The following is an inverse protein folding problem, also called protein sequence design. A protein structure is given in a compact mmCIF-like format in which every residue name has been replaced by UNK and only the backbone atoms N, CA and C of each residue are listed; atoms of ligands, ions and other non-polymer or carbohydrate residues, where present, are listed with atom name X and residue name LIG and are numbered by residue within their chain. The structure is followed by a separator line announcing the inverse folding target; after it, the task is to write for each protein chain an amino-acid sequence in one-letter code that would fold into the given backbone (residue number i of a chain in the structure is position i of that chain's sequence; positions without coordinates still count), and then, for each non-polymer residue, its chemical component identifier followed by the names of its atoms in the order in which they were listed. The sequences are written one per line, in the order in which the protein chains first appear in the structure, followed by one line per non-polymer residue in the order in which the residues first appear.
data_IF_900436106883
#
_entry.id   IF_900436106883
#
_cell.length_a   1.000
_cell.length_b   1.000
_cell.length_c   1.000
_cell.angle_alpha   90.00
_cell.angle_beta   90.00
_cell.angle_gamma   90.00
#
_symmetry.space_group_name_H-M   'P 1'
#
loop_
_entity.id
_entity.type
_entity.pdbx_description
1 polymer ?
#
# COMPACT_ATOMS: atom_id res chain seq x y z
N UNK A 1 -23.24 23.94 58.54
CA UNK A 1 -24.11 22.37 58.44
C UNK A 1 -25.35 22.81 57.72
N UNK A 2 -25.06 22.68 56.40
CA UNK A 2 -26.22 22.85 55.34
C UNK A 2 -27.09 21.49 55.09
N UNK A 3 -28.04 21.79 55.52
CA UNK A 3 -29.07 20.35 55.46
C UNK A 3 -29.30 20.72 54.20
N UNK A 4 -29.74 19.65 53.46
CA UNK A 4 -30.53 20.30 51.77
C UNK A 4 -31.51 18.65 52.70
N UNK A 5 -32.68 20.19 52.40
CA UNK A 5 -34.23 19.48 52.13
C UNK A 5 -34.64 19.40 51.31
N UNK A 6 -35.12 17.84 50.70
CA UNK A 6 -35.60 17.63 49.31
C UNK A 6 -36.82 17.94 49.02
N UNK A 7 -37.55 18.78 48.21
CA UNK A 7 -38.67 19.24 48.09
C UNK A 7 -39.71 17.94 47.90
N UNK A 8 -40.80 18.16 48.66
CA UNK A 8 -42.18 17.29 48.61
C UNK A 8 -42.72 17.56 47.32
N UNK A 9 -42.07 17.07 46.12
CA UNK A 9 -42.80 17.20 44.80
C UNK A 9 -43.84 15.62 44.96
N UNK A 10 -45.35 15.94 44.32
CA UNK A 10 -46.30 14.81 43.93
C UNK A 10 -45.99 13.94 43.40
N UNK A 11 -45.94 12.68 43.40
CA UNK A 11 -45.33 11.86 42.56
C UNK A 11 -46.42 11.88 41.12
N UNK A 12 -47.33 12.64 41.43
CA UNK A 12 -48.02 12.54 39.75
C UNK A 12 -47.61 13.51 38.97
N UNK A 13 -46.73 14.50 39.25
CA UNK A 13 -46.11 15.81 38.99
C UNK A 13 -44.42 15.42 38.46
N UNK A 14 -44.13 14.22 39.05
CA UNK A 14 -42.93 13.24 38.74
C UNK A 14 -43.11 12.46 37.74
N UNK A 15 -43.75 11.96 37.98
CA UNK A 15 -44.29 10.90 36.41
C UNK A 15 -44.77 12.09 35.27
N UNK A 16 -45.42 12.78 35.42
CA UNK A 16 -45.74 13.30 34.05
C UNK A 16 -44.45 14.41 33.77
N UNK A 17 -43.38 14.72 34.39
CA UNK A 17 -42.64 15.34 34.12
C UNK A 17 -41.40 14.28 33.78
N UNK A 18 -41.67 12.97 33.94
CA UNK A 18 -40.99 11.75 33.32
C UNK A 18 -41.13 11.50 31.83
N UNK A 19 -42.45 11.30 31.94
CA UNK A 19 -42.88 10.98 30.87
C UNK A 19 -42.88 12.11 29.42
N UNK A 20 -42.99 13.09 29.77
CA UNK A 20 -42.73 14.14 29.24
C UNK A 20 -40.90 14.51 28.51
N UNK A 21 -40.34 14.09 29.53
CA UNK A 21 -39.04 13.39 29.46
C UNK A 21 -38.40 12.62 28.63
N UNK A 22 -38.70 11.59 28.71
CA UNK A 22 -39.17 10.15 27.99
C UNK A 22 -39.94 10.52 26.28
N UNK A 23 -40.89 10.98 26.13
CA UNK A 23 -41.25 11.36 25.35
C UNK A 23 -40.37 12.47 24.24
N UNK A 24 -40.14 13.71 24.66
CA UNK A 24 -38.90 14.17 24.23
C UNK A 24 -37.46 13.70 23.78
N UNK A 25 -37.14 12.72 24.48
CA UNK A 25 -36.13 12.13 24.14
C UNK A 25 -36.79 11.22 23.17
N UNK A 26 -37.59 10.40 22.51
CA UNK A 26 -38.14 9.60 21.80
C UNK A 26 -38.39 10.52 20.63
N UNK A 27 -39.07 11.37 20.91
CA UNK A 27 -38.76 12.90 19.16
C UNK A 27 -37.75 13.47 19.06
N UNK A 28 -36.55 13.20 19.61
CA UNK A 28 -35.40 14.00 19.46
C UNK A 28 -34.32 12.71 18.54
N UNK A 29 -35.07 11.33 19.05
CA UNK A 29 -34.11 10.16 18.12
C UNK A 29 -34.68 10.25 16.70
N UNK A 30 -35.75 10.97 16.61
CA UNK A 30 -36.40 10.38 15.24
C UNK A 30 -36.94 11.66 14.14
N UNK A 31 -36.17 12.79 14.48
CA UNK A 31 -36.03 14.17 13.69
C UNK A 31 -34.63 14.08 13.08
N UNK A 32 -34.62 13.70 11.67
CA UNK A 32 -33.64 13.82 10.36
C UNK A 32 -32.34 13.05 10.85
N UNK A 33 -32.51 12.04 10.64
CA UNK A 33 -30.84 11.60 9.78
C UNK A 33 -30.77 12.15 8.69
N UNK A 34 -29.57 12.99 8.74
CA UNK A 34 -29.66 13.52 7.26
C UNK A 34 -28.77 12.62 6.34
N UNK A 35 -29.15 13.01 5.05
CA UNK A 35 -28.47 11.66 4.25
C UNK A 35 -26.82 11.59 4.17
N UNK A 36 -26.61 10.48 4.45
CA UNK A 36 -25.11 9.98 4.65
C UNK A 36 -24.32 10.30 3.66
N UNK A 37 -24.25 11.38 2.66
CA UNK A 37 -23.63 11.33 1.47
C UNK A 37 -22.27 11.33 1.52
N UNK A 38 -21.95 11.68 3.29
CA UNK A 38 -20.18 11.32 3.42
C UNK A 38 -19.49 9.76 3.00
N UNK A 39 -20.86 8.77 3.69
CA UNK A 39 -20.15 7.08 3.70
C UNK A 39 -20.30 7.03 2.28
N UNK A 40 -21.59 7.40 1.42
CA UNK A 40 -22.14 6.95 0.00
C UNK A 40 -20.45 7.35 -0.67
N UNK A 41 -20.09 8.63 -0.36
CA UNK A 41 -18.95 9.09 -1.24
C UNK A 41 -17.71 7.60 -1.03
N UNK A 42 -17.35 7.56 0.51
CA UNK A 42 -16.34 6.89 1.00
C UNK A 42 -16.20 5.74 0.72
N UNK A 43 -17.58 5.05 0.66
CA UNK A 43 -17.63 4.01 -0.58
C UNK A 43 -17.08 3.58 -2.01
N UNK A 44 -18.13 5.06 -2.50
CA UNK A 44 -17.72 4.67 -3.93
C UNK A 44 -16.33 5.26 -4.21
N UNK A 45 -15.13 5.84 -3.54
CA UNK A 45 -13.74 6.05 -3.55
C UNK A 45 -13.21 5.05 -3.30
N UNK A 46 -13.92 4.07 -2.15
CA UNK A 46 -12.86 2.62 -1.86
C UNK A 46 -13.54 1.87 -3.09
N UNK A 47 -14.46 1.51 -3.26
CA UNK A 47 -15.00 1.09 -4.72
C UNK A 47 -13.99 1.18 -5.80
N UNK A 48 -13.65 2.30 -6.13
CA UNK A 48 -12.87 2.94 -7.09
C UNK A 48 -11.27 2.74 -7.20
N UNK A 49 -10.69 2.47 -5.72
CA UNK A 49 -9.36 2.40 -5.32
C UNK A 49 -9.49 0.47 -5.63
N UNK A 50 -10.58 -0.22 -5.32
CA UNK A 50 -10.13 -1.76 -5.52
C UNK A 50 -10.05 -1.92 -6.48
N UNK A 51 -10.90 -1.03 -7.62
CA UNK A 51 -11.21 -1.60 -9.16
C UNK A 51 -9.69 -1.01 -9.80
N UNK A 52 -9.22 0.20 -9.26
CA UNK A 52 -7.81 0.27 -10.00
C UNK A 52 -6.59 -0.29 -9.39
N UNK A 53 -6.53 -1.22 -8.10
CA UNK A 53 -6.15 -1.85 -7.75
C UNK A 53 -5.92 -3.39 -8.27
N UNK A 54 -6.93 -3.82 -9.49
CA UNK A 54 -6.85 -4.78 -10.07
C UNK A 54 -8.02 -5.83 -9.32
N UNK A 55 -8.90 -5.47 -8.07
CA UNK A 55 -9.82 -6.53 -7.83
C UNK A 55 -10.37 -7.18 -8.64
N UNK A 56 -10.71 -7.16 -9.83
CA UNK A 56 -11.81 -7.79 -10.60
C UNK A 56 -11.14 -9.29 -11.14
N UNK A 57 -9.89 -9.33 -11.21
CA UNK A 57 -8.71 -9.86 -11.74
C UNK A 57 -8.19 -11.01 -10.15
N UNK A 58 -7.75 -9.79 -9.39
CA UNK A 58 -7.30 -11.14 -8.12
C UNK A 58 -8.39 -11.17 -6.68
N UNK A 59 -9.56 -10.53 -7.17
CA UNK A 59 -10.61 -10.54 -5.70
C UNK A 59 -12.08 -10.21 -6.25
N UNK A 60 -12.42 -11.10 -7.27
CA UNK A 60 -13.78 -10.58 -8.08
C UNK A 60 -14.85 -10.82 -7.01
N UNK A 61 -14.81 -11.80 -5.99
CA UNK A 61 -15.61 -12.31 -5.10
C UNK A 61 -16.50 -10.83 -4.00
N UNK A 62 -15.08 -10.52 -3.67
CA UNK A 62 -14.87 -9.32 -2.56
C UNK A 62 -15.32 -8.31 -3.11
N UNK A 63 -15.19 -8.03 -4.50
CA UNK A 63 -15.09 -6.68 -4.84
C UNK A 63 -16.82 -6.36 -5.88
N UNK A 64 -17.44 -7.85 -6.03
CA UNK A 64 -18.73 -8.33 -6.23
C UNK A 64 -19.62 -7.76 -4.90
N UNK A 65 -19.42 -8.42 -3.72
CA UNK A 65 -20.00 -8.07 -2.37
C UNK A 65 -20.40 -6.46 -1.57
N UNK A 66 -18.85 -6.24 -2.13
CA UNK A 66 -18.57 -4.65 -2.20
C UNK A 66 -20.23 -3.88 -2.99
N UNK A 67 -19.97 -4.10 -4.64
CA UNK A 67 -20.47 -3.45 -5.10
C UNK A 67 -21.94 -4.12 -4.86
N UNK A 68 -22.64 -4.99 -4.58
CA UNK A 68 -23.81 -5.14 -4.36
C UNK A 68 -24.26 -4.60 -3.50
N UNK A 69 -23.88 -4.68 -2.13
CA UNK A 69 -23.84 -3.85 -0.73
C UNK A 69 -23.87 -1.89 -1.43
N UNK A 70 -23.41 -1.82 -1.95
CA UNK A 70 -23.34 -0.18 -2.81
C UNK A 70 -24.70 0.00 -3.33
N UNK A 71 -25.18 -0.72 -4.39
CA UNK A 71 -26.42 -1.17 -4.95
C UNK A 71 -27.52 -1.05 -3.93
N UNK A 72 -27.52 -1.69 -2.92
CA UNK A 72 -28.59 -1.81 -2.06
C UNK A 72 -28.29 -0.29 -1.17
N UNK A 73 -27.23 0.30 -0.73
CA UNK A 73 -27.11 1.39 -0.29
C UNK A 73 -27.52 2.35 -0.99
N UNK A 74 -27.32 2.52 -2.18
CA UNK A 74 -28.20 3.63 -3.15
C UNK A 74 -29.70 3.72 -3.38
N UNK A 75 -30.52 2.18 -3.20
CA UNK A 75 -31.68 2.01 -3.29
C UNK A 75 -32.16 2.35 -1.76
N UNK A 76 -30.99 2.06 -0.51
CA UNK A 76 -31.70 2.52 0.70
C UNK A 76 -31.63 4.41 0.86
N UNK A 77 -31.06 4.34 0.11
CA UNK A 77 -31.37 6.11 -0.07
C UNK A 77 -32.00 7.06 -0.93
N UNK A 78 -32.50 6.22 -1.86
CA UNK A 78 -33.58 6.36 -2.89
C UNK A 78 -35.04 6.12 -1.95
N UNK A 79 -35.07 5.36 -0.99
CA UNK A 79 -36.01 4.80 -0.21
C UNK A 79 -36.10 6.15 1.27
N UNK A 80 -35.40 6.86 1.15
CA UNK A 80 -34.79 7.24 2.36
C UNK A 80 -34.82 6.77 3.23
N UNK A 81 -33.98 6.01 3.49
CA UNK A 81 -33.72 4.88 4.37
C UNK A 81 -32.55 5.26 5.03
N UNK A 82 -32.51 6.59 5.32
CA UNK A 82 -30.69 6.91 5.05
C UNK A 82 -29.96 5.85 6.29
N UNK A 83 -30.39 5.31 7.86
CA UNK A 83 -29.58 4.72 8.84
C UNK A 83 -29.20 3.53 8.07
N UNK A 84 -30.20 2.93 7.38
CA UNK A 84 -29.67 1.47 6.74
C UNK A 84 -28.81 1.60 5.50
N UNK A 85 -28.97 2.65 4.90
CA UNK A 85 -27.87 3.51 3.45
C UNK A 85 -26.52 3.61 3.86
N UNK A 86 -26.46 4.27 5.32
CA UNK A 86 -25.31 4.43 6.05
C UNK A 86 -24.49 3.18 6.53
N UNK A 87 -25.43 2.17 7.08
CA UNK A 87 -24.76 1.26 7.51
C UNK A 87 -24.26 0.05 6.02
N UNK A 88 -24.93 0.37 5.55
CA UNK A 88 -24.53 -0.56 4.06
C UNK A 88 -23.82 -0.10 2.98
N UNK A 89 -23.73 1.52 3.15
CA UNK A 89 -22.56 1.83 2.25
C UNK A 89 -21.07 1.69 3.32
N UNK A 90 -21.03 1.33 4.80
CA UNK A 90 -19.58 1.48 5.76
C UNK A 90 -19.89 -0.22 5.12
N UNK A 91 -20.14 -1.13 5.22
CA UNK A 91 -20.28 -2.41 4.62
C UNK A 91 -19.49 -2.37 3.57
N UNK A 92 -20.36 -1.68 2.67
CA UNK A 92 -19.39 -1.72 0.73
C UNK A 92 -18.31 -1.08 1.05
N UNK A 93 -17.64 -0.34 2.26
CA UNK A 93 -16.66 0.08 2.10
C UNK A 93 -15.11 -0.48 2.81
N UNK A 94 -15.90 -1.49 3.96
CA UNK A 94 -15.24 -2.51 4.05
C UNK A 94 -15.04 -3.60 3.63
N UNK A 95 -15.38 -3.80 2.82
CA UNK A 95 -15.29 -4.88 1.59
C UNK A 95 -14.50 -4.63 0.07
N UNK A 96 -14.91 -2.92 -0.39
CA UNK A 96 -14.14 -2.90 -1.36
C UNK A 96 -12.58 -3.08 -0.64
N UNK A 97 -12.47 -2.35 0.70
CA UNK A 97 -11.14 -2.40 1.07
C UNK A 97 -10.30 -3.87 1.45
N UNK A 98 -10.99 -5.03 2.14
CA UNK A 98 -10.62 -6.05 1.96
C UNK A 98 -10.42 -6.51 -0.06
N UNK A 99 -11.20 -6.17 -0.96
CA UNK A 99 -10.76 -6.63 -2.68
C UNK A 99 -9.15 -5.51 -2.35
N UNK A 100 -9.46 -4.50 -2.26
CA UNK A 100 -7.88 -3.74 -2.64
C UNK A 100 -6.80 -4.67 -2.01
N UNK A 101 -6.91 -4.77 -0.67
CA UNK A 101 -5.75 -5.58 -0.48
C UNK A 101 -5.36 -6.59 -0.91
N UNK A 102 -6.46 -7.67 -0.89
CA UNK A 102 -6.30 -8.52 -1.64
C UNK A 102 -5.82 -8.46 -3.05
N UNK A 103 -6.58 -7.57 -3.93
CA UNK A 103 -5.52 -7.42 -4.85
C UNK A 103 -4.34 -6.86 -5.23
N UNK A 104 -3.75 -6.15 -4.27
CA UNK A 104 -2.23 -5.74 -4.40
C UNK A 104 -1.65 -6.75 -3.73
N UNK A 105 -2.40 -7.56 -2.81
CA UNK A 105 -1.51 -8.81 -2.77
C UNK A 105 -1.26 -10.16 -3.95
N UNK A 106 -2.67 -10.28 -4.69
CA UNK A 106 -2.52 -11.10 -5.70
C UNK A 106 -1.08 -10.41 -7.16
N UNK A 107 -1.58 -8.98 -7.19
CA UNK A 107 -0.55 -8.31 -8.16
C UNK A 107 1.15 -8.46 -7.27
N UNK A 108 1.29 -8.66 -6.36
CA UNK A 108 2.67 -8.56 -5.58
C UNK A 108 3.20 -9.89 -5.82
N UNK A 109 2.13 -11.08 -5.69
CA UNK A 109 2.67 -12.22 -6.22
C UNK A 109 2.67 -12.59 -7.78
N UNK A 110 2.18 -11.91 -8.48
CA UNK A 110 2.47 -12.46 -10.19
C UNK A 110 3.50 -11.78 -10.02
N UNK A 111 4.03 -10.59 -9.97
CA UNK A 111 5.27 -9.72 -9.99
C UNK A 111 6.68 -10.62 -9.29
N UNK A 112 6.41 -11.19 -8.26
CA UNK A 112 7.71 -11.93 -7.69
C UNK A 112 7.30 -12.99 -8.37
N UNK A 113 6.36 -13.96 -8.60
CA UNK A 113 6.56 -15.04 -9.65
C UNK A 113 7.28 -14.99 -11.19
N UNK A 114 6.99 -13.16 -11.97
CA UNK A 114 7.59 -13.31 -13.36
C UNK A 114 9.10 -12.95 -12.49
N UNK A 115 9.34 -12.29 -11.41
CA UNK A 115 10.73 -12.06 -11.18
C UNK A 115 12.01 -13.03 -11.17
N UNK A 116 11.35 -14.50 -10.34
CA UNK A 116 11.47 -15.19 -10.01
C UNK A 116 12.13 -16.03 -10.89
N UNK A 117 10.76 -16.26 -12.32
CA UNK A 117 11.40 -16.93 -13.29
C UNK A 117 12.20 -16.16 -14.16
N UNK A 118 12.19 -14.92 -14.09
CA UNK A 118 13.31 -14.31 -14.97
C UNK A 118 14.43 -14.75 -14.77
N UNK A 119 14.92 -14.37 -13.13
CA UNK A 119 16.19 -14.77 -12.12
C UNK A 119 17.15 -16.48 -13.12
N UNK A 120 16.13 -17.09 -13.22
CA UNK A 120 15.81 -18.78 -12.95
C UNK A 120 16.52 -18.64 -14.35
N UNK A 121 15.88 -18.17 -15.22
CA UNK A 121 16.21 -18.09 -16.63
C UNK A 121 17.82 -17.10 -17.09
N UNK A 122 17.96 -16.21 -16.36
CA UNK A 122 19.18 -15.82 -16.42
C UNK A 122 20.03 -16.30 -15.77
N UNK A 123 19.93 -17.15 -14.69
CA UNK A 123 21.25 -18.38 -14.04
C UNK A 123 21.38 -19.52 -15.13
N UNK A 124 20.81 -20.09 -16.13
CA UNK A 124 20.74 -20.94 -16.95
C UNK A 124 21.23 -20.60 -18.42
N UNK A 125 21.31 -19.36 -18.51
CA UNK A 125 21.86 -18.33 -19.38
C UNK A 125 23.51 -18.22 -19.23
N UNK A 126 23.89 -17.77 -18.00
CA UNK A 126 25.05 -18.05 -17.25
C UNK A 126 25.70 -19.08 -16.98
N UNK A 127 25.22 -20.47 -16.69
CA UNK A 127 25.55 -21.93 -16.69
C UNK A 127 26.17 -21.75 -18.41
N UNK A 128 24.88 -21.76 -19.28
CA UNK A 128 25.51 -22.53 -20.60
C UNK A 128 26.60 -21.63 -20.78
N UNK A 129 26.81 -20.04 -20.98
CA UNK A 129 27.65 -19.13 -21.26
C UNK A 129 29.22 -19.75 -20.40
N UNK A 130 29.32 -20.30 -19.85
CA UNK A 130 30.13 -21.06 -18.61
C UNK A 130 30.61 -22.47 -19.38
N UNK A 131 29.64 -23.09 -19.40
CA UNK A 131 29.49 -24.48 -19.90
C UNK A 131 30.55 -24.55 -21.40
N UNK A 132 30.20 -23.32 -22.08
CA UNK A 132 30.56 -22.95 -23.84
C UNK A 132 32.25 -22.85 -23.65
N UNK A 133 32.41 -22.49 -22.69
CA UNK A 133 34.11 -21.99 -22.85
C UNK A 133 34.73 -23.03 -22.23
N UNK A 134 34.34 -24.12 -21.63
CA UNK A 134 35.03 -24.95 -20.88
C UNK A 134 35.33 -26.02 -22.03
N UNK A 135 34.88 -25.88 -23.46
CA UNK A 135 35.04 -26.76 -24.38
C UNK A 135 36.28 -26.22 -25.17
N UNK A 136 36.62 -25.33 -24.80
CA UNK A 136 37.52 -24.15 -25.72
C UNK A 136 39.02 -24.44 -25.09
N UNK A 137 38.89 -24.90 -24.06
CA UNK A 137 40.04 -24.88 -22.98
C UNK A 137 40.70 -25.91 -23.07
N UNK A 138 39.94 -27.16 -23.74
CA UNK A 138 40.16 -28.68 -23.74
C UNK A 138 41.29 -28.62 -25.04
N UNK A 139 42.23 -27.69 -25.80
CA UNK A 139 43.01 -27.76 -26.88
C UNK A 139 44.40 -29.02 -26.07
N UNK A 140 44.51 -30.11 -26.84
CA UNK A 140 45.40 -30.81 -26.32
C UNK A 140 46.65 -30.47 -26.18
N UNK A 141 47.30 -30.08 -24.76
CA UNK A 141 48.63 -29.78 -25.13
C UNK A 141 49.71 -29.80 -25.97
N UNK A 142 49.84 -28.69 -26.85
CA UNK A 142 51.26 -28.98 -27.59
C UNK A 142 52.48 -28.86 -26.99
N UNK A 143 52.74 -30.82 -26.53
CA UNK A 143 53.96 -31.03 -26.22
C UNK A 143 55.19 -30.30 -26.84
N UNK A 144 55.96 -30.08 -26.34
CA UNK A 144 57.54 -29.25 -27.23
C UNK A 144 57.73 -27.71 -27.09
N UNK A 145 57.69 -27.52 -26.02
CA UNK A 145 58.67 -25.70 -26.49
C UNK A 145 60.22 -26.22 -26.09
N UNK A 146 60.81 -25.99 -27.30
CA UNK A 146 62.11 -26.02 -27.16
C UNK A 146 62.88 -24.39 -26.74
N UNK A 147 64.04 -24.83 -26.43
CA UNK A 147 64.98 -23.59 -25.12
C UNK A 147 65.00 -22.41 -25.73
N UNK A 148 64.75 -21.05 -24.36
CA UNK A 148 65.39 -20.02 -24.50
C UNK A 148 66.03 -19.10 -25.88
N UNK A 149 65.83 -18.77 -26.96
CA UNK A 149 66.82 -17.63 -28.08
C UNK A 149 66.68 -16.46 -26.83
N UNK A 150 67.65 -15.53 -27.00
CA UNK A 150 67.48 -14.06 -26.90
C UNK A 150 66.64 -13.21 -27.61
N UNK A 151 66.00 -12.90 -27.72
CA UNK A 151 65.17 -11.85 -28.84
C UNK A 151 64.90 -10.53 -28.08
N UNK A 152 65.40 -9.37 -27.86
CA UNK A 152 65.41 -7.97 -27.38
C UNK A 152 64.10 -7.48 -27.94
N UNK A 153 62.93 -7.16 -26.38
CA UNK A 153 61.61 -6.58 -26.61
C UNK A 153 61.27 -5.47 -27.61
N UNK A 154 60.35 -5.62 -28.09
CA UNK A 154 59.85 -4.35 -29.21
C UNK A 154 59.89 -3.18 -27.71
N UNK A 155 60.32 -2.23 -28.00
CA UNK A 155 60.20 -0.54 -27.58
C UNK A 155 58.67 -0.10 -28.31
N UNK A 156 57.47 -0.64 -27.53
CA UNK A 156 55.94 0.22 -27.92
C UNK A 156 55.31 -0.35 -26.85
N UNK A 157 54.96 -0.08 -25.45
CA UNK A 157 53.70 -0.49 -25.07
C UNK A 157 54.07 0.91 -23.49
N UNK A 158 53.96 2.30 -24.06
CA UNK A 158 54.11 3.25 -23.00
C UNK A 158 52.47 3.22 -22.43
N UNK A 159 52.39 2.71 -21.23
CA UNK A 159 50.82 2.77 -20.54
C UNK A 159 50.13 4.30 -20.66
N UNK A 160 49.10 4.68 -21.78
CA UNK A 160 48.51 5.88 -21.73
C UNK A 160 48.04 6.04 -20.34
N UNK A 161 48.04 6.83 -19.70
CA UNK A 161 47.14 7.28 -18.14
C UNK A 161 46.15 7.94 -18.81
N UNK A 162 44.66 7.67 -18.45
CA UNK A 162 43.61 8.42 -18.34
C UNK A 162 43.89 9.71 -18.02
N UNK A 163 43.12 10.76 -18.32
CA UNK A 163 42.87 11.38 -17.89
C UNK A 163 42.05 11.29 -15.89
N UNK A 164 42.89 11.97 -15.35
CA UNK A 164 42.48 11.86 -13.86
C UNK A 164 40.87 12.96 -13.60
N UNK A 165 39.54 12.18 -13.41
CA UNK A 165 38.70 13.04 -13.56
C UNK A 165 38.04 12.12 -12.44
N UNK A 166 37.50 12.26 -11.27
CA UNK A 166 37.09 12.06 -10.02
C UNK A 166 36.28 10.82 -9.81
N UNK A 167 36.70 10.11 -8.86
CA UNK A 167 36.28 8.87 -8.06
C UNK A 167 35.05 9.80 -7.65
N UNK A 168 33.41 9.11 -8.29
CA UNK A 168 32.41 9.66 -7.86
C UNK A 168 31.71 8.64 -6.39
N UNK A 169 32.18 8.84 -5.78
CA UNK A 169 31.66 8.06 -4.43
C UNK A 169 29.97 7.78 -4.33
N UNK A 170 29.97 6.99 -4.30
CA UNK A 170 27.79 6.72 -3.74
C UNK A 170 27.39 7.34 -3.04
N UNK A 171 26.64 8.35 -3.13
CA UNK A 171 26.03 8.86 -2.25
C UNK A 171 24.60 7.65 -1.18
N UNK A 172 25.46 7.60 0.32
CA UNK A 172 24.85 6.51 1.39
C UNK A 172 24.22 7.79 1.80
N UNK A 173 22.73 7.84 1.95
CA UNK A 173 21.76 8.91 2.28
C UNK A 173 21.44 8.16 3.55
N UNK A 174 21.59 8.15 4.70
CA UNK A 174 21.46 7.60 5.62
C UNK A 174 21.35 8.64 6.78
N UNK A 175 19.89 9.38 7.38
CA UNK A 175 19.81 10.11 8.62
C UNK A 175 20.63 11.21 9.17
N UNK A 176 20.41 12.84 9.35
CA UNK A 176 19.91 13.33 10.53
C UNK A 176 20.70 13.82 11.70
N UNK A 177 20.04 13.96 12.84
CA UNK A 177 19.57 15.95 13.00
C UNK A 177 20.18 16.66 13.40
N UNK A 178 20.70 17.73 13.74
CA UNK A 178 20.96 18.41 14.80
C UNK A 178 20.89 20.06 14.11
N UNK A 179 20.27 21.44 14.61
CA UNK A 179 19.92 22.13 15.50
C UNK A 179 21.52 23.03 15.36
N UNK A 180 21.12 24.35 15.02
CA UNK A 180 22.15 25.45 15.80
C UNK A 180 21.69 26.63 15.34
N UNK A 181 20.34 27.31 16.51
CA UNK A 181 21.09 28.56 16.94
C UNK A 181 22.09 29.42 16.59
N UNK A 182 21.66 30.70 16.34
CA UNK A 182 22.17 31.81 16.56
C UNK A 182 22.41 32.41 15.06
N UNK A 183 22.01 33.56 14.76
CA UNK A 183 21.31 34.99 14.82
C UNK A 183 22.13 36.09 14.69
N UNK A 184 21.39 37.51 14.45
CA UNK A 184 21.89 39.08 14.60
C UNK A 184 21.88 39.31 13.11
N UNK A 185 20.53 40.06 12.97
CA UNK A 185 20.69 41.43 12.54
C UNK A 185 22.03 42.57 11.48
N UNK A 186 21.80 43.38 10.78
CA UNK A 186 21.23 44.47 11.23
C UNK A 186 19.56 44.53 10.81
#
# INVERSE_FOLDING_TARGET
MYIFSPPAGSPRRIRTAMAVLVLTLALAGCASVPPPNDSMNQAQNRLQMARDAGAADYAPVDLGFAQDKFQLAQAAMAERKYADAANLAEESRADAELAQAKARLGAARAQIQSKVQENTRLRQQGEQAAGAGQTQDAAPAPASAPPTGDMPAPSSSTLSAPPADGFQTVPDAVQQPAANSQGGQP
#
